data_IF_429869491341
#
_entry.id   IF_429869491341
#
_cell.length_a   1.000
_cell.length_b   1.000
_cell.length_c   1.000
_cell.angle_alpha   90.00
_cell.angle_beta   90.00
_cell.angle_gamma   90.00
#
_symmetry.space_group_name_H-M   'P 1'
#
loop_
_entity.id
_entity.type
_entity.pdbx_description
1 polymer ?
#
# COMPACT_ATOMS: atom_id res chain seq x y z
N UNK A 1 13.30 -9.78 -4.01
CA UNK A 1 12.85 -9.18 -2.54
C UNK A 1 11.17 -9.17 -3.10
N UNK A 2 10.27 -8.79 -1.67
CA UNK A 2 9.16 -8.73 -1.92
C UNK A 2 8.43 -7.80 -0.99
N UNK A 3 7.59 -6.92 -1.40
CA UNK A 3 7.35 -5.44 -0.97
C UNK A 3 5.85 -5.55 -0.26
N UNK A 4 5.68 -5.53 0.85
CA UNK A 4 4.80 -5.41 1.59
C UNK A 4 3.97 -3.81 1.63
N UNK A 5 2.91 -3.25 1.29
CA UNK A 5 2.14 -2.05 1.82
C UNK A 5 1.21 -2.10 2.65
N UNK A 6 1.09 -1.47 3.83
CA UNK A 6 -0.31 -1.19 4.87
C UNK A 6 -0.16 0.42 4.57
N UNK A 7 -1.21 0.89 3.43
CA UNK A 7 -1.86 2.13 3.50
C UNK A 7 -2.85 2.70 4.26
N UNK A 8 -2.37 3.83 4.45
CA UNK A 8 -3.49 4.73 4.83
C UNK A 8 -3.69 6.47 4.14
N UNK A 9 -4.65 7.01 4.51
CA UNK A 9 -4.90 8.52 3.58
C UNK A 9 -3.35 8.77 4.13
N UNK A 10 -3.08 9.43 2.23
CA UNK A 10 -1.88 10.07 2.38
C UNK A 10 -0.69 9.56 2.57
N UNK A 11 -0.40 8.31 3.25
CA UNK A 11 1.13 7.46 3.59
C UNK A 11 0.52 5.96 3.53
N UNK A 12 2.11 5.30 4.20
CA UNK A 12 1.48 3.98 4.39
C UNK A 12 3.05 3.23 4.78
N UNK A 13 2.62 2.28 5.53
CA UNK A 13 3.87 1.75 6.06
C UNK A 13 4.31 0.58 4.74
N UNK A 14 5.86 0.43 4.54
CA UNK A 14 6.26 -0.45 3.54
C UNK A 14 7.19 -1.32 4.03
N UNK A 15 7.24 -2.92 4.15
CA UNK A 15 8.26 -3.62 4.16
C UNK A 15 8.52 -4.32 3.34
N UNK A 16 9.64 -4.58 3.61
CA UNK A 16 10.65 -5.46 2.48
C UNK A 16 11.09 -6.44 2.97
N UNK A 17 10.71 -7.54 2.36
CA UNK A 17 11.26 -9.04 2.72
C UNK A 17 11.89 -9.73 1.79
N UNK A 18 12.80 -10.69 2.28
CA UNK A 18 13.67 -11.89 1.61
C UNK A 18 12.62 -13.00 1.18
N UNK A 19 13.01 -14.04 0.34
CA UNK A 19 12.46 -14.92 0.36
C UNK A 19 12.24 -16.08 1.63
N UNK A 20 13.50 -16.28 2.63
CA UNK A 20 13.43 -16.51 3.84
C UNK A 20 12.46 -15.80 5.09
N UNK A 21 11.59 -14.58 4.51
CA UNK A 21 10.58 -13.89 5.32
C UNK A 21 11.95 -12.75 6.07
N UNK A 22 12.83 -12.56 6.27
CA UNK A 22 13.82 -11.61 6.68
C UNK A 22 13.43 -10.50 6.39
N UNK A 23 13.23 -9.30 7.51
CA UNK A 23 12.70 -7.87 6.92
C UNK A 23 13.84 -7.35 6.76
N UNK A 24 14.29 -6.86 5.18
CA UNK A 24 15.69 -5.86 4.93
C UNK A 24 15.27 -4.35 4.83
N UNK A 25 14.27 -4.16 4.64
CA UNK A 25 13.65 -2.89 5.14
C UNK A 25 12.73 -2.81 5.41
N UNK A 26 12.23 -1.49 6.20
CA UNK A 26 10.99 -0.70 6.74
C UNK A 26 11.08 0.71 6.29
N UNK A 27 9.71 1.15 6.10
CA UNK A 27 9.77 3.09 5.83
C UNK A 27 8.37 3.17 6.61
N UNK A 28 8.37 4.25 6.57
CA UNK A 28 6.88 5.22 5.86
C UNK A 28 7.06 5.81 5.02
N UNK A 29 6.61 5.84 3.92
CA UNK A 29 6.67 6.44 2.70
C UNK A 29 5.24 7.45 2.62
N UNK A 30 5.19 8.58 1.72
CA UNK A 30 4.31 9.45 1.87
C UNK A 30 3.64 9.01 0.28
N UNK A 31 2.33 9.10 0.30
CA UNK A 31 1.50 8.55 -1.29
C UNK A 31 0.83 9.78 -1.95
N UNK A 32 1.21 11.21 -1.11
CA UNK A 32 1.15 12.16 -1.36
C UNK A 32 1.95 13.27 -1.35
N UNK A 33 2.59 14.07 -2.62
CA UNK A 33 2.75 15.44 -2.10
C UNK A 33 3.14 16.74 -1.21
N UNK A 34 3.67 16.53 -0.07
CA UNK A 34 3.31 17.75 0.91
C UNK A 34 2.21 19.37 0.12
N UNK A 35 1.07 19.36 0.73
CA UNK A 35 0.48 20.60 0.65
C UNK A 35 -0.72 19.98 -0.31
N UNK A 36 -0.40 18.89 -0.73
CA UNK A 36 -1.77 18.50 -1.82
C UNK A 36 -2.92 17.85 -0.66
N UNK A 37 -3.99 17.96 -0.64
CA UNK A 37 -5.39 17.06 0.02
C UNK A 37 -5.17 15.88 -0.23
N UNK A 38 -4.86 14.96 0.76
CA UNK A 38 -4.93 13.38 0.71
C UNK A 38 -6.20 13.01 0.87
N UNK A 39 -7.27 12.85 0.89
CA UNK A 39 -8.70 12.95 0.84
C UNK A 39 -9.58 14.11 -0.34
N UNK A 40 -9.61 13.92 -1.86
CA UNK A 40 -10.22 15.05 -2.44
C UNK A 40 -11.41 14.77 -2.78
N UNK A 41 -12.07 13.34 -2.51
CA UNK A 41 -13.22 13.12 -2.56
C UNK A 41 -13.96 12.59 -0.96
N UNK A 42 -13.08 12.43 0.02
CA UNK A 42 -13.93 12.21 1.42
C UNK A 42 -13.74 13.76 1.95
N UNK A 43 -12.71 14.73 1.94
CA UNK A 43 -12.51 16.06 2.74
C UNK A 43 -13.53 17.06 2.13
N UNK A 44 -13.55 17.15 0.61
CA UNK A 44 -13.00 18.25 -0.24
C UNK A 44 -14.15 18.28 -1.35
N UNK A 45 -14.54 17.13 -1.65
CA UNK A 45 -15.92 17.05 -2.60
C UNK A 45 -17.22 17.83 -2.08
N UNK A 46 -17.55 17.91 -0.60
CA UNK A 46 -18.84 18.49 -0.30
C UNK A 46 -18.77 20.22 -0.50
N UNK A 47 -17.63 20.45 -0.75
CA UNK A 47 -17.98 22.09 -1.09
C UNK A 47 -17.26 22.16 -2.15
N UNK A 48 -16.95 21.54 -3.01
CA UNK A 48 -17.19 21.37 -5.01
C UNK A 48 -17.99 20.39 -5.46
N UNK A 49 -17.99 21.13 -6.63
CA UNK A 49 -19.16 20.69 -7.99
C UNK A 49 -18.40 19.14 -8.60
N UNK A 50 -18.81 18.51 -9.71
CA UNK A 50 -18.56 17.89 -9.39
C UNK A 50 -17.30 17.33 -10.85
N UNK A 51 -17.38 18.96 -11.61
CA UNK A 51 -16.28 19.44 -12.44
C UNK A 51 -15.05 19.61 -11.78
N UNK A 52 -15.33 20.46 -10.37
CA UNK A 52 -13.98 21.05 -9.66
C UNK A 52 -13.26 19.83 -8.78
N UNK A 53 -14.32 19.00 -8.47
CA UNK A 53 -13.74 17.81 -7.64
C UNK A 53 -13.07 16.70 -9.10
N UNK A 54 -13.55 16.64 -9.80
CA UNK A 54 -12.95 15.75 -10.75
C UNK A 54 -11.55 16.81 -11.13
N UNK A 55 -11.03 17.31 -11.03
CA UNK A 55 -9.90 18.45 -11.19
C UNK A 55 -9.28 18.61 -10.56
N UNK A 56 -9.07 18.26 -9.23
CA UNK A 56 -8.86 17.95 -7.75
C UNK A 56 -8.22 16.63 -7.98
N UNK A 57 -9.34 15.69 -7.96
CA UNK A 57 -8.72 14.02 -8.15
C UNK A 57 -7.51 13.99 -8.84
N UNK A 58 -8.00 14.45 -9.83
CA UNK A 58 -7.01 14.42 -11.65
C UNK A 58 -5.23 14.81 -10.47
N UNK A 59 -5.56 16.40 -10.16
CA UNK A 59 -4.35 16.69 -9.63
C UNK A 59 -3.66 15.90 -8.35
N UNK A 60 -4.69 15.44 -7.47
CA UNK A 60 -4.32 14.26 -6.37
C UNK A 60 -3.77 13.15 -7.46
N UNK A 61 -4.12 12.86 -7.83
CA UNK A 61 -3.82 11.23 -8.89
C UNK A 61 -2.45 11.61 -9.41
N UNK A 62 -2.13 13.25 -9.92
CA UNK A 62 -0.73 13.03 -10.56
C UNK A 62 0.34 13.60 -9.05
N UNK A 63 -0.26 13.83 -8.74
CA UNK A 63 0.52 13.98 -7.00
C UNK A 63 1.28 12.50 -6.55
N UNK A 64 0.58 11.57 -6.35
CA UNK A 64 0.43 10.45 -5.99
C UNK A 64 1.60 9.71 -6.71
N UNK A 65 1.22 9.45 -8.06
CA UNK A 65 2.26 8.76 -9.01
C UNK A 65 3.49 9.25 -9.02
N UNK A 66 3.55 10.51 -8.27
CA UNK A 66 5.13 10.79 -8.37
C UNK A 66 5.62 10.54 -6.89
N UNK A 67 4.59 11.18 -6.21
CA UNK A 67 5.23 10.95 -4.60
C UNK A 67 5.41 9.51 -4.53
N UNK A 68 4.90 8.43 -5.04
CA UNK A 68 4.80 7.02 -4.85
C UNK A 68 6.06 6.46 -5.61
N UNK A 69 5.93 7.18 -6.90
CA UNK A 69 7.08 6.08 -7.87
C UNK A 69 8.40 6.91 -7.45
N UNK A 70 8.84 7.93 -6.87
CA UNK A 70 10.21 8.34 -5.76
C UNK A 70 10.04 6.94 -5.13
N UNK A 71 8.55 7.41 -4.07
CA UNK A 71 9.50 6.43 -2.79
C UNK A 71 9.69 4.87 -3.30
N UNK A 72 8.94 4.28 -4.27
CA UNK A 72 9.14 2.93 -4.86
C UNK A 72 10.27 3.01 -5.37
N UNK A 73 11.01 3.81 -6.09
CA UNK A 73 12.84 3.85 -6.76
C UNK A 73 13.78 4.09 -5.65
N UNK A 74 13.52 4.76 -4.16
CA UNK A 74 14.29 5.06 -3.44
C UNK A 74 14.33 3.37 -2.82
N UNK A 75 13.07 2.91 -2.83
CA UNK A 75 12.98 1.83 -2.12
C UNK A 75 13.92 0.39 -2.48
N UNK A 76 13.59 0.74 -3.89
CA UNK A 76 14.42 -0.38 -4.53
C UNK A 76 16.22 -0.11 -5.33
N UNK A 77 16.37 0.86 -5.00
CA UNK A 77 17.91 1.25 -4.89
C UNK A 77 18.43 0.78 -3.59
N UNK A 78 17.54 1.02 -2.08
CA UNK A 78 18.52 0.49 -1.42
C UNK A 78 18.26 -1.04 -1.44
N UNK A 79 18.03 -1.69 -1.87
CA UNK A 79 17.84 -3.24 -1.57
C UNK A 79 18.62 -3.50 -2.62
N UNK A 80 19.60 -4.90 -1.56
CA UNK A 80 20.73 -5.91 -2.33
C UNK A 80 20.51 -6.76 -3.70
N UNK A 81 19.08 -6.94 -3.85
CA UNK A 81 18.49 -7.41 -4.79
C UNK A 81 17.37 -6.91 -5.53
N UNK A 82 16.65 -7.35 -6.36
CA UNK A 82 15.45 -6.67 -7.12
C UNK A 82 14.23 -6.70 -6.17
N UNK A 83 13.25 -5.68 -6.33
CA UNK A 83 11.88 -6.47 -6.04
C UNK A 83 11.41 -6.94 -6.94
N UNK A 84 10.59 -7.73 -6.74
CA UNK A 84 10.09 -8.91 -8.03
C UNK A 84 8.43 -8.69 -7.64
N UNK A 85 7.90 -8.56 -6.29
CA UNK A 85 6.65 -7.83 -5.85
C UNK A 85 5.96 -7.28 -5.48
N UNK A 86 5.15 -6.63 -5.42
CA UNK A 86 4.05 -5.48 -4.15
C UNK A 86 2.73 -6.03 -3.82
N UNK A 87 2.27 -5.66 -2.85
CA UNK A 87 1.31 -6.71 -1.93
C UNK A 87 0.48 -5.49 -1.33
N UNK A 88 -0.56 -5.39 -2.23
CA UNK A 88 -1.09 -4.43 -1.66
C UNK A 88 -2.44 -4.47 -0.86
N UNK A 89 -3.37 -3.90 -0.12
CA UNK A 89 -5.09 -4.12 -0.02
C UNK A 89 -5.73 -4.49 -1.19
N UNK A 90 -6.89 -5.36 -0.32
CA UNK A 90 -8.25 -5.42 -1.54
C UNK A 90 -9.04 -4.74 -2.11
N UNK A 91 -9.33 -4.14 -2.92
CA UNK A 91 -10.10 -3.27 -3.49
C UNK A 91 -11.50 -3.78 -4.13
N UNK A 92 -12.44 -3.31 -4.28
CA UNK A 92 -13.14 -3.78 -5.27
C UNK A 92 -12.98 -3.86 -7.05
N UNK A 93 -12.73 -4.63 -7.49
CA UNK A 93 -13.01 -4.44 -9.11
C UNK A 93 -14.05 -3.88 -9.77
N UNK A 94 -15.29 -3.54 -9.49
CA UNK A 94 -15.73 -3.02 -9.75
C UNK A 94 -16.50 -1.45 -9.12
N UNK A 95 -15.34 -1.06 -8.54
CA UNK A 95 -15.55 0.15 -7.53
C UNK A 95 -15.72 1.36 -8.57
N UNK A 96 -16.99 2.16 -8.31
CA UNK A 96 -16.89 2.95 -9.69
C UNK A 96 -15.72 4.49 -9.93
N UNK A 97 -15.42 4.73 -11.50
CA UNK A 97 -14.64 5.75 -11.89
C UNK A 97 -15.44 7.23 -12.09
N UNK A 98 -16.44 6.93 -12.50
CA UNK A 98 -17.65 8.14 -11.91
C UNK A 98 -17.46 9.17 -11.03
N UNK A 99 -16.78 10.34 -11.01
CA UNK A 99 -16.88 10.90 -9.56
C UNK A 99 -18.27 11.62 -8.94
N UNK A 100 -18.97 11.47 -10.35
CA UNK A 100 -20.24 12.02 -9.23
C UNK A 100 -21.27 11.19 -8.69
N UNK A 101 -20.41 9.39 -9.15
CA UNK A 101 -21.30 8.66 -7.82
C UNK A 101 -20.09 8.47 -6.74
N UNK A 102 -18.85 8.73 -6.77
CA UNK A 102 -17.55 8.02 -5.94
C UNK A 102 -17.96 9.20 -4.67
N UNK A 103 -18.33 10.27 -5.13
CA UNK A 103 -18.99 11.66 -3.86
C UNK A 103 -19.80 11.09 -3.15
N UNK A 104 -20.60 10.02 -3.34
CA UNK A 104 -21.86 9.94 -2.64
C UNK A 104 -21.41 8.52 -1.53
N UNK A 105 -22.22 8.49 -0.50
CA UNK A 105 -21.94 6.50 0.49
C UNK A 105 -22.68 6.02 -0.85
N UNK A 106 -22.04 4.34 -0.71
CA UNK A 106 -20.73 4.38 0.43
C UNK A 106 -19.79 4.51 -0.11
N UNK A 107 -19.22 5.10 -1.58
CA UNK A 107 -17.94 5.15 -2.16
C UNK A 107 -17.28 6.02 -1.51
N UNK A 108 -17.99 7.41 -0.94
CA UNK A 108 -17.12 8.63 -0.42
C UNK A 108 -15.97 8.36 -0.08
N UNK A 109 -16.41 7.42 1.35
CA UNK A 109 -15.03 7.50 2.72
C UNK A 109 -13.94 6.24 2.09
N UNK A 110 -14.17 5.60 0.47
CA UNK A 110 -13.21 4.60 0.19
C UNK A 110 -12.49 5.11 -1.16
N UNK A 111 -12.87 6.65 -1.99
CA UNK A 111 -12.45 6.23 -2.71
C UNK A 111 -11.28 6.84 -3.26
N UNK A 112 -10.76 7.61 -2.08
CA UNK A 112 -9.03 8.04 -1.99
C UNK A 112 -8.27 6.74 -1.82
N UNK A 113 -8.52 6.13 -0.80
CA UNK A 113 -7.77 4.68 -1.06
C UNK A 113 -7.96 4.08 -1.70
N UNK A 114 -8.71 3.68 -2.27
CA UNK A 114 -8.69 2.68 -3.62
C UNK A 114 -7.96 3.61 -4.90
N UNK A 115 -7.90 4.78 -4.91
CA UNK A 115 -7.13 5.57 -5.99
C UNK A 115 -5.64 5.51 -5.33
N UNK A 116 -5.41 5.38 -4.01
CA UNK A 116 -3.79 4.98 -3.99
C UNK A 116 -3.42 3.82 -4.26
N UNK A 117 -4.17 2.89 -3.99
CA UNK A 117 -3.66 1.19 -4.27
C UNK A 117 -3.63 0.98 -5.89
N UNK A 118 -4.86 1.60 -6.62
CA UNK A 118 -4.38 1.54 -8.21
C UNK A 118 -3.31 2.28 -8.73
N UNK A 119 -3.38 3.14 -8.23
CA UNK A 119 -1.88 4.45 -8.67
C UNK A 119 -0.93 3.03 -8.31
N UNK A 120 -0.54 2.84 -7.40
CA UNK A 120 0.51 1.88 -6.99
C UNK A 120 0.74 0.05 -7.38
N UNK A 121 -0.45 0.26 -8.21
CA UNK A 121 -0.72 -1.01 -8.77
C UNK A 121 -0.13 -0.51 -10.45
N UNK A 122 -0.31 0.37 -10.75
CA UNK A 122 0.00 0.88 -12.12
C UNK A 122 1.75 0.97 -11.80
N UNK A 123 2.39 1.22 -10.96
CA UNK A 123 3.01 1.86 -10.82
C UNK A 123 4.47 0.29 -10.95
N UNK A 124 3.51 -0.49 -10.23
CA UNK A 124 4.65 -1.42 -9.41
C UNK A 124 4.23 -2.50 -11.11
N UNK A 125 3.21 -2.53 -11.92
CA UNK A 125 3.00 -2.95 -13.27
C UNK A 125 4.21 -2.67 -14.33
N UNK A 126 4.32 -1.03 -14.06
CA UNK A 126 5.36 -0.06 -14.93
C UNK A 126 6.96 -0.90 -14.74
N UNK A 127 7.27 -1.09 -13.47
CA UNK A 127 8.59 -1.87 -13.24
C UNK A 127 8.33 -3.31 -13.15
N UNK A 128 7.75 -3.75 -13.95
CA UNK A 128 7.50 -5.60 -14.20
C UNK A 128 7.39 -6.00 -12.94
N UNK A 129 6.83 -5.52 -11.56
CA UNK A 129 6.19 -6.18 -10.45
C UNK A 129 5.08 -6.94 -10.50
N UNK A 130 4.95 -8.06 -9.73
CA UNK A 130 3.85 -8.74 -9.94
C UNK A 130 3.51 -8.13 -8.88
N UNK A 131 2.17 -7.80 -9.06
CA UNK A 131 0.64 -7.07 -7.95
C UNK A 131 -0.04 -8.07 -7.16
N UNK A 132 -0.10 -8.31 -6.11
CA UNK A 132 -0.56 -9.34 -5.26
C UNK A 132 -1.73 -8.51 -4.07
N UNK A 133 -2.45 -9.31 -4.01
CA UNK A 133 -3.64 -8.10 -2.93
C UNK A 133 -3.61 -9.37 -1.90
N UNK A 134 -4.06 -8.63 -0.64
CA UNK A 134 -4.21 -9.18 0.58
C UNK A 134 -5.92 -9.02 1.36
N UNK A 135 -6.17 -9.37 1.87
CA UNK A 135 -7.50 -9.18 3.02
C UNK A 135 -6.41 -8.91 3.76
N UNK A 136 -6.61 -7.54 4.31
CA UNK A 136 -5.98 -6.95 5.44
C UNK A 136 -6.83 -7.20 6.87
N UNK A 137 -7.97 -8.46 7.33
CA UNK A 137 -8.43 -8.85 8.04
C UNK A 137 -8.07 -10.18 8.26
N UNK A 138 -7.53 -11.01 7.17
CA UNK A 138 -7.00 -12.69 7.09
C UNK A 138 -5.52 -12.68 6.73
N UNK A 139 -5.14 -11.35 6.67
CA UNK A 139 -3.36 -11.94 6.31
C UNK A 139 -2.78 -12.10 7.22
N UNK A 140 -2.73 -11.53 8.47
CA UNK A 140 -2.00 -12.07 9.86
C UNK A 140 -2.17 -13.19 9.60
N UNK A 141 -3.50 -13.83 9.84
CA UNK A 141 -3.67 -15.12 10.39
C UNK A 141 -3.24 -16.70 9.20
N UNK A 142 -3.20 -15.52 7.56
CA UNK A 142 -2.84 -16.50 6.42
C UNK A 142 -1.01 -16.58 7.09
N UNK A 143 -0.24 -15.66 6.99
CA UNK A 143 0.62 -15.22 6.92
C UNK A 143 1.39 -16.46 8.77
N UNK A 144 0.45 -16.05 9.79
CA UNK A 144 0.72 -17.02 10.67
C UNK A 144 0.69 -18.45 11.13
N UNK A 145 -0.47 -19.29 9.67
CA UNK A 145 -0.53 -20.20 9.19
C UNK A 145 0.12 -21.03 8.43
N UNK A 146 0.98 -19.78 7.27
CA UNK A 146 2.27 -20.76 6.75
C UNK A 146 3.82 -20.78 7.22
N UNK A 147 3.38 -19.73 8.09
CA UNK A 147 5.21 -20.06 9.18
C UNK A 147 5.04 -20.83 10.37
N UNK A 148 4.19 -21.48 10.71
CA UNK A 148 3.69 -22.38 11.44
C UNK A 148 4.30 -22.13 13.48
N UNK A 149 5.13 -22.12 13.75
CA UNK A 149 5.97 -22.38 14.94
C UNK A 149 7.15 -21.07 14.79
N UNK A 150 7.81 -20.59 13.32
CA UNK A 150 7.95 -19.43 13.31
C UNK A 150 7.67 -18.70 13.63
N UNK A 151 6.25 -18.46 12.73
CA UNK A 151 5.32 -17.09 13.05
C UNK A 151 5.49 -16.05 14.18
N UNK A 152 5.72 -16.25 15.71
CA UNK A 152 6.42 -15.05 16.73
C UNK A 152 7.32 -14.70 16.11
N UNK A 153 8.51 -15.38 16.08
CA UNK A 153 9.74 -15.03 15.90
C UNK A 153 10.28 -14.07 14.29
N UNK A 154 9.35 -14.28 12.92
CA UNK A 154 8.79 -13.96 12.13
C UNK A 154 8.42 -12.42 11.78
N UNK A 155 7.21 -12.66 12.69
CA UNK A 155 5.98 -11.35 12.62
C UNK A 155 6.76 -10.58 13.79
N UNK A 156 6.88 -10.70 15.12
CA UNK A 156 7.01 -9.94 16.23
C UNK A 156 8.56 -9.56 16.44
N UNK A 157 9.42 -10.26 15.90
CA UNK A 157 11.58 -10.34 15.87
C UNK A 157 11.90 -9.07 15.41
N UNK A 158 11.04 -8.60 14.56
CA UNK A 158 12.14 -7.48 13.62
C UNK A 158 12.22 -6.41 14.85
N UNK A 159 11.26 -6.00 15.92
CA UNK A 159 11.00 -4.90 16.72
C UNK A 159 12.27 -5.59 17.30
N UNK A 160 12.99 -6.31 17.47
CA UNK A 160 14.46 -6.46 18.47
C UNK A 160 15.20 -6.20 17.52
N UNK A 161 15.44 -6.84 16.13
CA UNK A 161 16.35 -6.40 15.32
C UNK A 161 16.71 -5.24 15.04
N UNK A 162 15.88 -4.50 14.40
CA UNK A 162 15.90 -3.76 13.65
C UNK A 162 15.16 -1.84 14.26
N UNK A 163 14.71 -2.57 16.02
CA UNK A 163 13.82 -1.35 16.59
C UNK A 163 12.80 -1.04 16.37
N UNK A 164 12.30 -0.18 17.18
CA UNK A 164 11.01 0.54 16.49
C UNK A 164 11.29 1.96 15.89
N UNK A 165 9.94 2.07 15.11
CA UNK A 165 8.48 1.45 15.69
C UNK A 165 8.85 0.15 14.98
N UNK A 166 7.87 -0.61 15.53
CA UNK A 166 7.15 -1.90 14.94
C UNK A 166 5.57 -2.25 15.63
N UNK A 167 4.94 -1.46 14.86
CA UNK A 167 3.50 -1.40 14.67
C UNK A 167 2.50 -2.78 14.31
N UNK A 168 1.46 -2.86 14.26
CA UNK A 168 0.35 -3.79 13.64
C UNK A 168 0.26 -3.56 12.25
N UNK A 169 0.73 -2.23 11.63
CA UNK A 169 0.50 -1.87 10.30
C UNK A 169 2.36 -2.55 9.68
N UNK A 170 3.21 -2.87 10.10
CA UNK A 170 4.31 -3.26 9.99
C UNK A 170 4.32 -4.78 9.53
N UNK A 171 3.19 -5.14 10.59
CA UNK A 171 3.32 -6.99 10.59
C UNK A 171 2.04 -7.12 9.52
N UNK A 172 1.33 -6.42 9.53
CA UNK A 172 -0.14 -6.99 8.15
C UNK A 172 1.21 -6.54 7.04
N UNK A 173 1.59 -5.39 6.41
CA UNK A 173 2.86 -5.37 5.44
C UNK A 173 3.52 -6.74 5.04
N UNK A 174 4.43 -6.91 6.11
CA UNK A 174 5.03 -8.17 5.97
C UNK A 174 4.03 -9.40 5.94
N UNK A 175 3.61 -9.73 6.73
CA UNK A 175 2.11 -10.58 6.56
C UNK A 175 2.18 -10.60 5.17
N UNK A 176 1.52 -9.73 4.30
CA UNK A 176 1.50 -9.55 2.68
C UNK A 176 2.40 -9.87 2.08
N UNK A 177 3.64 -9.46 2.37
CA UNK A 177 4.36 -10.33 1.65
C UNK A 177 4.87 -12.06 1.71
N UNK A 178 4.83 -11.88 2.90
CA UNK A 178 4.90 -13.45 2.93
C UNK A 178 3.66 -13.88 2.54
N UNK A 179 2.12 -14.04 2.46
CA UNK A 179 1.19 -14.72 1.76
C UNK A 179 1.87 -14.36 0.05
N UNK A 180 1.98 -13.39 -0.23
CA UNK A 180 2.05 -13.48 -1.90
C UNK A 180 3.35 -14.27 -1.94
N UNK A 181 4.12 -14.55 -1.40
CA UNK A 181 5.48 -15.62 -1.55
C UNK A 181 5.19 -16.89 -1.53
N UNK A 182 3.89 -16.97 -1.18
CA UNK A 182 3.33 -18.55 -1.05
C UNK A 182 2.23 -18.85 -1.95
N UNK A 183 2.46 -18.52 -3.26
CA UNK A 183 0.96 -18.42 -3.96
C UNK A 183 2.08 -18.80 -5.03
N UNK A 184 3.48 -19.04 -5.48
CA UNK A 184 4.45 -19.43 -6.22
C UNK A 184 5.15 -20.85 -6.15
#
# INVERSE_FOLDING_TARGET
>A
MRLGIADHLGWAVAVTASEDHDVVDRRRIDLVEPGVSEAPIHYESGRLDVAATAALVARVRASVARATSAALDEIAAALPVPVRSISLRVWPLDFPDDIAVQRRAPYEARADAVMYRQELAELAHARGWEVNVYDAKAVLDQATRILGARANEVLNGPRAKIGPPWTKDHRVALAAAIVAGSLN
#
